data_IF_059953820024
#
_entry.id   IF_059953820024
#
_cell.length_a   1.000
_cell.length_b   1.000
_cell.length_c   1.000
_cell.angle_alpha   90.00
_cell.angle_beta   90.00
_cell.angle_gamma   90.00
#
_symmetry.space_group_name_H-M   'P 1'
#
loop_
_entity.id
_entity.type
_entity.pdbx_description
1 polymer ?
#
# COMPACT_ATOMS: atom_id res chain seq x y z
N UNK A 1 -9.37 -43.57 4.30
CA UNK A 1 -9.33 -43.84 5.21
C UNK A 1 -10.62 -43.40 5.76
N UNK A 2 -11.28 -44.74 6.27
CA UNK A 2 -12.66 -44.74 6.39
C UNK A 2 -12.45 -45.20 8.79
N UNK A 3 -13.60 -44.47 9.20
CA UNK A 3 -13.92 -45.01 10.57
C UNK A 3 -13.15 -44.28 12.03
N UNK A 4 -11.82 -43.30 11.29
CA UNK A 4 -10.98 -42.75 11.96
C UNK A 4 -11.71 -40.84 12.39
N UNK A 5 -11.69 -40.50 13.68
CA UNK A 5 -12.64 -39.24 13.94
C UNK A 5 -11.43 -37.75 13.16
N UNK A 6 -11.71 -36.80 13.28
CA UNK A 6 -10.70 -35.64 12.74
C UNK A 6 -9.72 -35.26 14.11
N UNK A 7 -10.22 -35.58 15.32
CA UNK A 7 -9.36 -35.63 16.36
C UNK A 7 -7.98 -36.44 16.10
N UNK A 8 -8.56 -37.81 15.62
CA UNK A 8 -7.64 -39.16 15.73
C UNK A 8 -6.08 -38.81 14.55
N UNK A 9 -7.17 -37.92 13.58
CA UNK A 9 -6.13 -37.45 12.33
C UNK A 9 -5.13 -36.62 12.55
N UNK A 10 -5.34 -35.64 13.45
CA UNK A 10 -4.78 -34.22 13.84
C UNK A 10 -5.83 -33.07 13.15
N UNK A 11 -6.78 -33.35 12.30
CA UNK A 11 -7.26 -32.74 11.38
C UNK A 11 -8.58 -31.71 12.15
N UNK A 12 -8.68 -31.77 12.97
CA UNK A 12 -9.77 -30.73 14.24
C UNK A 12 -9.56 -29.42 13.44
N UNK A 13 -8.34 -28.75 13.72
CA UNK A 13 -8.47 -27.37 13.30
C UNK A 13 -8.41 -27.00 11.84
N UNK A 14 -8.51 -28.13 10.94
CA UNK A 14 -8.63 -27.60 9.36
C UNK A 14 -9.83 -27.72 9.90
N UNK A 15 -11.15 -28.77 10.12
CA UNK A 15 -12.50 -28.52 9.97
C UNK A 15 -12.76 -27.41 10.75
N UNK A 16 -12.26 -26.89 11.75
CA UNK A 16 -12.55 -25.93 12.55
C UNK A 16 -12.71 -24.17 11.49
N UNK A 17 -11.19 -24.25 10.82
CA UNK A 17 -11.29 -23.54 10.42
C UNK A 17 -12.51 -23.06 9.23
N UNK A 18 -12.41 -21.55 8.72
CA UNK A 18 -13.56 -20.81 8.22
C UNK A 18 -13.65 -21.84 6.54
N UNK A 19 -14.49 -22.15 5.87
CA UNK A 19 -14.07 -22.54 4.48
C UNK A 19 -13.87 -21.51 3.49
N UNK A 20 -12.84 -21.64 2.98
CA UNK A 20 -11.92 -20.44 1.45
C UNK A 20 -11.10 -19.71 2.87
N UNK A 21 -10.39 -20.32 4.29
CA UNK A 21 -9.28 -18.83 4.54
C UNK A 21 -8.36 -20.38 4.48
N UNK A 22 -7.25 -19.07 4.51
CA UNK A 22 -5.92 -19.64 4.01
C UNK A 22 -5.42 -20.07 5.89
N UNK A 23 -4.86 -20.82 5.85
CA UNK A 23 -4.35 -20.85 7.30
C UNK A 23 -2.32 -21.45 6.76
N UNK A 24 -1.84 -20.91 8.00
CA UNK A 24 -0.21 -21.77 7.46
C UNK A 24 -0.56 -23.34 8.25
N UNK A 25 0.01 -24.04 8.18
CA UNK A 25 -0.25 -25.03 8.61
C UNK A 25 1.35 -25.64 8.14
N UNK A 26 1.82 -27.03 9.11
CA UNK A 26 2.87 -28.11 8.64
C UNK A 26 2.70 -29.17 8.50
N UNK A 27 2.07 -29.63 7.81
CA UNK A 27 2.25 -31.45 7.08
C UNK A 27 3.84 -32.02 6.83
N UNK A 28 3.79 -33.34 7.38
CA UNK A 28 4.72 -34.00 7.00
C UNK A 28 5.53 -34.05 5.83
N UNK A 29 7.03 -33.35 5.94
CA UNK A 29 7.68 -32.56 4.72
C UNK A 29 7.26 -30.73 3.79
N UNK A 30 6.56 -30.68 4.33
CA UNK A 30 6.47 -29.12 4.22
C UNK A 30 5.08 -28.44 4.98
N UNK A 31 5.82 -27.35 5.15
CA UNK A 31 5.25 -25.97 5.86
C UNK A 31 4.96 -24.66 4.93
N UNK A 32 4.20 -24.50 5.01
CA UNK A 32 3.52 -23.22 3.93
C UNK A 32 1.80 -22.80 4.63
N UNK A 33 1.75 -22.03 3.32
CA UNK A 33 0.39 -21.15 3.64
C UNK A 33 -0.78 -22.42 2.71
N UNK A 34 -1.59 -22.58 3.04
CA UNK A 34 -2.66 -23.52 2.40
C UNK A 34 -4.25 -22.86 3.12
N UNK A 35 -4.73 -23.31 1.26
CA UNK A 35 -6.44 -22.69 1.38
C UNK A 35 -7.12 -24.00 1.38
N UNK A 36 -8.06 -23.95 2.75
CA UNK A 36 -8.86 -25.29 3.39
C UNK A 36 -10.29 -25.01 2.86
N UNK A 37 -10.61 -25.96 2.30
CA UNK A 37 -12.15 -26.19 1.82
C UNK A 37 -12.88 -27.07 2.55
N UNK A 38 -14.62 -26.90 2.26
CA UNK A 38 -15.04 -28.53 3.33
C UNK A 38 -16.27 -28.12 2.61
N UNK A 39 -16.53 -29.17 2.22
CA UNK A 39 -17.93 -29.89 1.81
C UNK A 39 -19.19 -30.65 2.17
N UNK A 40 -20.07 -30.98 2.36
CA UNK A 40 -20.47 -31.63 2.98
C UNK A 40 -21.20 -33.50 1.91
N UNK A 41 -20.21 -34.07 2.02
CA UNK A 41 -20.88 -35.48 0.39
C UNK A 41 -22.05 -36.48 1.30
N UNK A 42 -22.57 -36.53 0.21
CA UNK A 42 -23.40 -37.45 0.50
C UNK A 42 -22.95 -38.94 -0.50
N UNK A 43 -22.65 -40.08 -0.48
CA UNK A 43 -22.30 -41.20 -1.11
C UNK A 43 -23.22 -42.53 -0.40
N UNK A 44 -23.67 -43.00 -1.55
CA UNK A 44 -24.34 -44.28 -1.40
C UNK A 44 -25.13 -44.76 0.21
N UNK A 45 -25.86 -43.38 0.56
CA UNK A 45 -26.54 -42.99 1.72
C UNK A 45 -26.03 -42.75 3.27
N UNK A 46 -24.09 -42.79 2.81
CA UNK A 46 -23.48 -42.50 3.73
C UNK A 46 -22.49 -40.85 3.94
N UNK A 47 -23.67 -40.07 4.87
CA UNK A 47 -23.34 -38.72 5.19
C UNK A 47 -21.41 -38.94 5.53
N UNK A 48 -20.83 -38.09 5.14
CA UNK A 48 -19.23 -37.59 4.87
C UNK A 48 -19.15 -35.83 5.06
N UNK A 49 -17.97 -35.73 5.29
CA UNK A 49 -16.86 -34.24 5.04
C UNK A 49 -16.16 -34.45 4.08
N UNK A 50 -16.58 -33.96 3.03
CA UNK A 50 -14.99 -33.44 2.34
C UNK A 50 -14.27 -32.44 2.85
N UNK A 51 -12.93 -32.26 2.89
CA UNK A 51 -11.86 -31.31 2.92
C UNK A 51 -10.86 -32.00 1.82
N UNK A 52 -10.61 -29.99 1.93
CA UNK A 52 -9.59 -29.88 0.50
C UNK A 52 -8.19 -29.25 0.97
N UNK A 53 -7.25 -29.25 0.81
CA UNK A 53 -6.13 -28.49 1.76
C UNK A 53 -5.38 -27.94 0.22
N UNK A 54 -5.27 -26.84 -0.38
CA UNK A 54 -4.75 -26.71 -1.50
C UNK A 54 -3.72 -25.74 -1.15
N UNK A 55 -2.42 -26.25 -1.30
CA UNK A 55 -1.62 -25.30 -1.08
C UNK A 55 -0.83 -24.18 -2.41
N UNK A 56 -1.15 -22.69 -1.33
CA UNK A 56 -1.32 -21.52 -2.39
C UNK A 56 -0.06 -20.59 -1.99
N UNK A 57 1.20 -21.85 -1.22
CA UNK A 57 2.33 -20.76 -0.88
C UNK A 57 2.91 -20.63 -2.14
N UNK A 58 3.14 -21.21 -3.39
CA UNK A 58 3.90 -20.69 -4.08
C UNK A 58 3.01 -19.80 -4.88
N UNK A 59 1.94 -20.09 -5.06
CA UNK A 59 0.91 -19.10 -5.84
C UNK A 59 1.17 -17.38 -5.29
N UNK A 60 1.30 -17.36 -3.97
CA UNK A 60 0.88 -16.03 -3.01
C UNK A 60 2.39 -15.48 -2.84
N UNK A 61 3.82 -16.47 -2.85
CA UNK A 61 5.13 -15.63 -2.91
C UNK A 61 5.37 -15.50 -4.43
N UNK A 62 5.19 -16.21 -5.33
CA UNK A 62 4.85 -15.66 -6.69
C UNK A 62 4.37 -14.32 -7.10
N UNK A 63 3.19 -14.11 -6.75
CA UNK A 63 2.31 -12.80 -6.80
C UNK A 63 3.13 -11.71 -5.94
N UNK A 64 3.45 -11.77 -4.61
CA UNK A 64 3.93 -11.03 -3.48
C UNK A 64 5.38 -10.56 -4.66
N UNK A 65 5.92 -11.57 -5.11
CA UNK A 65 7.42 -11.09 -5.70
C UNK A 65 7.40 -10.34 -7.16
N UNK A 66 6.39 -10.98 -7.60
CA UNK A 66 5.52 -10.13 -8.97
C UNK A 66 5.44 -8.74 -8.34
N UNK A 67 4.25 -8.91 -7.33
CA UNK A 67 3.92 -6.93 -6.91
C UNK A 67 5.17 -6.47 -6.21
N UNK A 68 6.54 -7.07 -5.87
CA UNK A 68 7.48 -6.33 -5.35
C UNK A 68 8.30 -6.04 -6.64
N UNK A 69 8.57 -6.68 -7.70
CA UNK A 69 9.12 -6.68 -8.78
C UNK A 69 8.97 -5.15 -9.73
N UNK A 70 7.66 -4.94 -9.74
CA UNK A 70 6.42 -3.90 -9.87
C UNK A 70 6.58 -2.77 -9.73
N UNK A 71 6.79 -2.86 -8.26
CA UNK A 71 7.25 -1.84 -7.32
C UNK A 71 8.48 -1.46 -7.40
N UNK A 72 9.50 -1.64 -7.40
CA UNK A 72 10.96 -1.95 -7.86
C UNK A 72 11.21 -0.84 -9.17
N UNK A 73 10.39 -1.39 -10.15
CA UNK A 73 10.02 -1.06 -11.24
C UNK A 73 9.65 0.55 -11.29
N UNK A 74 8.76 0.57 -11.17
CA UNK A 74 8.13 2.14 -10.46
C UNK A 74 8.88 2.78 -9.82
N UNK A 75 9.76 2.44 -9.01
CA UNK A 75 10.19 3.31 -8.13
C UNK A 75 12.00 3.70 -8.98
N UNK A 76 12.53 2.57 -9.34
CA UNK A 76 13.37 2.79 -10.04
C UNK A 76 13.23 4.04 -11.31
N UNK A 77 12.08 3.95 -12.21
CA UNK A 77 11.70 4.89 -12.97
C UNK A 77 11.43 6.58 -12.44
N UNK A 78 10.77 6.84 -11.16
CA UNK A 78 10.96 7.90 -10.58
C UNK A 78 12.04 8.83 -10.09
N UNK A 79 12.74 8.09 -9.44
CA UNK A 79 14.08 8.04 -9.33
C UNK A 79 14.81 8.71 -10.63
N UNK A 80 14.93 7.64 -11.75
CA UNK A 80 15.49 8.11 -13.01
C UNK A 80 15.22 9.24 -13.59
N UNK A 81 13.69 9.45 -13.28
CA UNK A 81 13.03 10.52 -14.26
C UNK A 81 13.59 11.88 -13.11
N UNK A 82 13.68 11.85 -12.12
CA UNK A 82 13.70 12.89 -11.64
C UNK A 82 15.60 13.28 -11.29
N UNK A 83 16.27 12.20 -11.37
CA UNK A 83 17.72 12.51 -11.19
C UNK A 83 18.20 12.81 -12.96
N UNK A 84 17.86 12.42 -13.80
CA UNK A 84 18.14 12.72 -15.51
C UNK A 84 17.94 13.82 -16.17
N UNK A 85 17.19 14.63 -15.54
CA UNK A 85 16.71 15.99 -15.46
C UNK A 85 17.85 17.14 -14.75
N UNK A 86 18.08 16.65 -13.60
CA UNK A 86 18.72 17.43 -12.25
C UNK A 86 20.38 17.25 -12.96
N UNK A 87 21.13 16.37 -13.33
CA UNK A 87 22.34 15.95 -14.54
C UNK A 87 22.30 16.74 -15.24
N UNK A 88 21.10 16.77 -16.42
CA UNK A 88 21.40 18.11 -17.71
C UNK A 88 21.07 19.00 -17.23
N UNK A 89 20.46 19.69 -15.94
CA UNK A 89 20.57 21.30 -15.67
C UNK A 89 21.92 21.50 -15.05
N UNK A 90 22.03 21.08 -14.15
CA UNK A 90 23.40 20.90 -13.60
C UNK A 90 24.87 20.79 -15.01
N UNK A 91 24.89 19.87 -15.76
CA UNK A 91 25.78 20.38 -16.71
C UNK A 91 25.31 21.03 -17.46
N UNK A 92 24.34 21.87 -18.03
CA UNK A 92 24.20 22.81 -18.36
C UNK A 92 25.01 24.78 -17.68
N UNK A 93 24.17 24.61 -16.37
CA UNK A 93 24.96 25.41 -15.82
C UNK A 93 26.40 25.74 -15.57
N UNK A 94 26.98 24.48 -15.16
CA UNK A 94 28.73 23.98 -15.56
C UNK A 94 28.91 25.12 -17.11
N UNK A 95 28.21 24.63 -18.21
CA UNK A 95 29.08 24.49 -19.16
C UNK A 95 28.55 26.05 -19.16
N UNK A 96 27.61 26.83 -19.21
CA UNK A 96 27.00 28.57 -18.96
C UNK A 96 28.08 29.14 -17.74
N UNK A 97 29.16 29.16 -16.67
CA UNK A 97 29.63 29.14 -15.98
C UNK A 97 30.90 29.43 -16.36
N UNK A 98 30.97 28.46 -17.35
CA UNK A 98 32.81 28.45 -17.89
C UNK A 98 32.47 28.90 -19.55
N UNK A 99 31.61 29.83 -20.13
CA UNK A 99 31.89 30.86 -21.31
C UNK A 99 32.25 31.75 -21.11
N UNK A 100 33.24 31.92 -22.22
CA UNK A 100 33.44 33.31 -22.08
C UNK A 100 33.68 34.01 -23.28
N UNK A 101 33.17 35.04 -23.81
CA UNK A 101 32.07 35.70 -22.88
C UNK A 101 30.53 35.69 -22.37
N UNK A 102 30.79 35.82 -21.04
CA UNK A 102 29.53 35.26 -20.09
C UNK A 102 27.79 35.74 -21.11
N UNK A 103 27.13 35.19 -21.37
CA UNK A 103 25.90 35.95 -22.26
C UNK A 103 24.97 36.81 -21.23
N UNK A 104 24.69 37.64 -21.43
CA UNK A 104 23.96 38.69 -20.72
C UNK A 104 22.93 38.32 -19.80
N UNK A 105 22.02 37.64 -20.07
CA UNK A 105 21.57 36.63 -19.07
C UNK A 105 21.84 35.74 -18.03
N UNK A 106 23.20 35.43 -18.01
CA UNK A 106 23.69 34.23 -17.49
C UNK A 106 23.12 33.95 -15.85
N UNK A 107 23.41 35.15 -15.48
CA UNK A 107 22.50 34.90 -13.87
C UNK A 107 21.45 34.77 -13.75
N UNK A 108 20.28 35.55 -14.90
CA UNK A 108 18.73 34.81 -14.58
C UNK A 108 18.46 33.05 -14.90
N UNK A 109 19.83 32.30 -15.95
CA UNK A 109 19.65 31.49 -15.86
C UNK A 109 19.90 30.59 -15.16
N UNK A 110 21.37 31.10 -14.44
CA UNK A 110 21.52 30.55 -13.30
C UNK A 110 20.43 29.86 -12.32
N UNK A 111 20.00 31.00 -11.83
CA UNK A 111 19.11 30.91 -10.59
C UNK A 111 17.69 29.98 -10.69
N UNK A 112 17.52 30.56 -12.61
CA UNK A 112 16.22 29.59 -13.11
C UNK A 112 16.73 27.84 -13.14
N UNK A 113 18.03 27.30 -13.58
CA UNK A 113 18.21 26.09 -12.92
C UNK A 113 18.58 25.87 -12.39
N UNK A 114 19.20 26.38 -11.21
CA UNK A 114 19.06 26.60 -9.42
C UNK A 114 17.95 25.89 -8.83
N UNK A 115 16.51 26.54 -9.20
CA UNK A 115 15.52 26.62 -8.77
C UNK A 115 14.78 25.63 -8.86
N UNK A 116 15.24 24.65 -10.28
CA UNK A 116 14.63 23.88 -11.09
C UNK A 116 15.25 22.34 -10.34
N UNK A 117 16.67 22.59 -10.11
CA UNK A 117 16.98 21.35 -9.52
C UNK A 117 16.37 21.42 -8.36
N UNK A 118 16.30 22.12 -7.65
CA UNK A 118 15.79 22.32 -5.89
C UNK A 118 14.42 22.00 -5.56
N UNK A 119 13.34 22.02 -6.65
CA UNK A 119 11.92 21.31 -6.78
C UNK A 119 12.20 20.45 -7.68
N UNK A 120 13.30 19.56 -8.05
CA UNK A 120 12.97 17.91 -8.88
C UNK A 120 13.76 17.34 -7.33
N UNK A 121 14.24 17.74 -6.51
CA UNK A 121 15.09 17.02 -5.56
C UNK A 121 13.72 17.39 -4.34
N UNK A 122 13.24 18.14 -4.27
CA UNK A 122 12.43 18.30 -3.10
C UNK A 122 11.51 17.27 -3.62
N UNK A 123 10.60 17.37 -4.78
CA UNK A 123 9.71 16.07 -5.34
C UNK A 123 10.66 14.65 -5.20
N UNK A 124 11.49 14.53 -5.15
CA UNK A 124 12.13 13.24 -5.24
C UNK A 124 12.34 12.58 -3.70
N UNK A 125 12.59 13.39 -2.59
CA UNK A 125 12.32 13.57 -1.79
C UNK A 125 11.06 13.21 -0.91
N UNK A 126 10.17 13.84 -1.34
CA UNK A 126 8.35 13.29 -0.77
C UNK A 126 7.97 11.96 -1.56
N UNK A 127 8.56 11.94 -2.56
CA UNK A 127 8.17 10.23 -3.44
C UNK A 127 9.09 9.36 -2.47
N UNK A 128 9.78 9.62 -2.20
CA UNK A 128 11.00 8.48 -0.98
C UNK A 128 10.20 8.38 0.33
N UNK A 129 10.02 9.46 0.76
CA UNK A 129 9.45 9.23 2.18
C UNK A 129 8.03 8.77 2.19
N UNK A 130 6.90 8.99 1.24
CA UNK A 130 5.70 8.40 1.16
C UNK A 130 5.88 6.85 0.50
N UNK A 131 7.21 6.32 -0.16
CA UNK A 131 7.35 5.26 -0.06
C UNK A 131 7.77 4.60 1.23
N UNK A 132 8.78 4.89 2.18
CA UNK A 132 9.38 4.26 3.39
C UNK A 132 7.88 4.10 4.29
N UNK A 133 7.25 5.11 3.92
CA UNK A 133 6.00 4.89 4.90
C UNK A 133 5.21 3.46 4.51
N UNK A 134 5.61 3.52 3.18
CA UNK A 134 4.28 1.93 3.01
C UNK A 134 5.18 0.80 2.64
N UNK A 135 6.30 1.10 2.91
CA UNK A 135 7.08 -0.22 3.12
C UNK A 135 7.50 -1.07 4.41
N UNK A 136 6.78 0.21 5.46
CA UNK A 136 7.08 0.28 6.82
C UNK A 136 5.95 -0.16 7.64
N UNK A 137 4.84 -0.52 6.90
CA UNK A 137 3.69 -0.89 7.35
C UNK A 137 4.07 -2.11 8.44
N UNK A 138 3.95 -1.91 9.38
CA UNK A 138 4.13 -3.48 10.94
C UNK A 138 2.68 -3.86 10.77
N UNK A 139 2.73 -5.33 11.07
CA UNK A 139 1.26 -5.80 11.08
C UNK A 139 0.67 -5.47 12.08
N UNK A 140 -0.58 -4.79 11.59
CA UNK A 140 -1.77 -4.40 12.29
C UNK A 140 -2.02 -4.64 13.88
N UNK A 141 -1.99 -3.79 14.74
CA UNK A 141 -2.49 -4.27 15.80
C UNK A 141 -3.81 -3.62 15.89
N UNK A 142 -4.79 -4.98 15.69
CA UNK A 142 -6.42 -5.00 15.81
C UNK A 142 -6.69 -4.75 17.44
N UNK A 143 -8.00 -3.37 17.80
CA UNK A 143 -8.35 -3.39 18.57
C UNK A 143 -9.76 -2.93 18.49
N UNK A 144 -10.55 -2.59 19.26
CA UNK A 144 -12.00 -2.44 19.00
C UNK A 144 -11.16 -1.15 18.58
N UNK A 145 -12.59 -0.50 18.12
CA UNK A 145 -11.93 1.12 17.75
C UNK A 145 -13.52 1.56 17.46
N UNK A 146 -13.83 3.13 18.50
CA UNK A 146 -14.93 4.12 17.78
C UNK A 146 -14.23 4.93 16.68
N UNK A 147 -14.86 4.53 15.78
CA UNK A 147 -14.24 4.97 14.27
C UNK A 147 -14.85 6.64 13.93
N UNK A 148 -15.98 6.74 14.75
CA UNK A 148 -16.58 8.67 14.88
C UNK A 148 -15.75 9.33 15.55
N UNK A 149 -15.16 8.88 17.09
CA UNK A 149 -14.30 9.26 17.34
C UNK A 149 -12.45 9.65 16.80
N UNK A 150 -12.48 8.18 16.31
CA UNK A 150 -11.19 8.84 15.08
C UNK A 150 -11.30 9.74 14.13
N UNK A 151 -12.61 10.03 13.58
CA UNK A 151 -12.25 10.64 12.41
C UNK A 151 -12.61 12.01 12.68
N UNK A 152 -13.12 12.03 14.02
CA UNK A 152 -13.52 13.66 15.09
C UNK A 152 -11.92 14.39 15.27
N UNK A 153 -11.33 13.37 15.53
CA UNK A 153 -9.88 13.52 15.62
C UNK A 153 -9.04 13.73 14.69
N UNK A 154 -9.17 13.72 13.78
CA UNK A 154 -8.17 13.55 12.85
C UNK A 154 -8.81 14.61 11.66
N UNK A 155 -10.35 15.20 11.57
CA UNK A 155 -10.40 15.97 11.65
C UNK A 155 -10.01 17.50 12.36
N UNK A 156 -10.01 17.32 13.60
CA UNK A 156 -9.24 18.65 14.29
C UNK A 156 -8.07 19.11 14.21
N UNK A 157 -7.13 17.90 13.49
CA UNK A 157 -5.53 17.47 13.44
C UNK A 157 -5.30 18.77 12.35
N UNK A 158 -6.14 18.43 10.90
CA UNK A 158 -5.79 19.02 9.87
C UNK A 158 -6.74 20.31 9.80
N UNK A 159 -6.52 21.10 10.42
CA UNK A 159 -7.60 22.23 10.67
C UNK A 159 -7.31 23.46 9.47
N UNK A 160 -6.39 23.07 8.36
CA UNK A 160 -6.17 24.03 7.15
C UNK A 160 -7.65 23.39 6.04
N UNK A 161 -7.80 22.30 6.33
CA UNK A 161 -9.11 22.18 5.68
C UNK A 161 -10.64 21.91 5.82
N UNK A 162 -11.54 22.66 5.00
CA UNK A 162 -12.94 22.68 5.52
C UNK A 162 -13.75 21.06 5.67
N UNK A 163 -13.43 20.17 6.68
CA UNK A 163 -14.00 19.30 6.86
C UNK A 163 -15.44 19.20 7.65
N UNK A 164 -16.16 18.65 6.74
CA UNK A 164 -17.73 18.58 6.95
C UNK A 164 -17.47 16.94 6.92
N UNK A 165 -18.25 16.47 8.58
CA UNK A 165 -18.62 14.97 8.77
C UNK A 165 -20.32 14.45 9.40
N UNK A 166 -20.69 13.89 8.25
CA UNK A 166 -22.14 14.12 8.50
C UNK A 166 -22.40 12.57 9.47
N UNK A 167 -23.30 13.12 10.78
CA UNK A 167 -23.52 12.61 11.35
C UNK A 167 -24.60 10.84 10.83
N UNK A 168 -23.44 9.69 11.71
CA UNK A 168 -23.74 8.52 11.15
C UNK A 168 -24.51 7.71 12.49
N UNK A 169 -24.18 6.58 12.40
CA UNK A 169 -24.60 5.63 13.38
C UNK A 169 -23.27 5.34 13.79
N UNK A 170 -23.34 4.61 15.18
CA UNK A 170 -22.09 4.61 15.92
C UNK A 170 -21.44 3.50 15.48
N UNK A 171 -19.86 3.38 14.69
CA UNK A 171 -19.37 2.40 14.23
C UNK A 171 -18.28 1.96 14.95
N UNK A 172 -18.40 0.88 15.48
CA UNK A 172 -17.10 -0.08 15.97
C UNK A 172 -16.29 -1.05 15.22
N UNK A 173 -15.47 -0.79 15.40
CA UNK A 173 -14.29 -1.98 14.09
C UNK A 173 -13.32 -2.14 14.82
N UNK A 174 -12.78 -3.39 14.19
CA UNK A 174 -11.73 -4.71 15.33
C UNK A 174 -10.21 -3.35 13.52
N UNK A 175 -9.30 -2.66 14.46
CA UNK A 175 -8.83 -2.10 13.35
C UNK A 175 -7.64 -1.72 14.02
N UNK A 176 -6.03 -0.88 13.33
CA UNK A 176 -5.34 -0.56 13.89
C UNK A 176 -5.79 0.85 13.84
N UNK A 177 -5.57 1.15 14.92
CA UNK A 177 -6.10 3.20 15.06
C UNK A 177 -5.37 3.69 14.27
N UNK A 178 -3.75 3.49 14.81
CA UNK A 178 -2.72 4.25 13.98
C UNK A 178 -2.66 4.28 12.73
N UNK A 179 -2.98 3.26 11.94
CA UNK A 179 -2.64 2.87 10.63
C UNK A 179 -3.75 3.71 9.91
N UNK A 180 -4.89 3.76 10.76
CA UNK A 180 -6.17 4.29 9.90
C UNK A 180 -6.42 5.84 9.96
N UNK A 181 -5.98 6.38 10.88
CA UNK A 181 -5.49 7.87 11.16
C UNK A 181 -4.61 8.43 10.50
N UNK A 182 -3.26 7.74 10.05
CA UNK A 182 -2.34 8.19 8.96
C UNK A 182 -3.32 8.14 7.68
N UNK A 183 -3.79 6.97 7.31
CA UNK A 183 -4.35 6.80 6.02
C UNK A 183 -5.42 8.08 5.69
N UNK A 184 -6.29 8.33 6.75
CA UNK A 184 -7.21 9.59 6.72
C UNK A 184 -6.36 11.17 6.78
N UNK A 185 -5.18 10.96 7.64
CA UNK A 185 -4.09 12.65 6.96
C UNK A 185 -4.00 12.43 5.88
N UNK A 186 -3.99 11.06 5.45
CA UNK A 186 -3.06 11.16 3.80
C UNK A 186 -4.01 11.31 2.45
N UNK A 187 -5.52 10.85 3.19
CA UNK A 187 -6.23 11.00 2.07
C UNK A 187 -6.80 12.57 2.19
N UNK A 188 -7.04 13.13 3.47
CA UNK A 188 -7.63 14.43 3.82
C UNK A 188 -6.24 15.91 3.21
N UNK A 189 -4.97 15.25 3.13
CA UNK A 189 -3.82 16.04 2.75
C UNK A 189 -4.10 15.77 0.79
N UNK A 190 -4.57 14.81 0.72
CA UNK A 190 -4.62 14.78 -0.87
C UNK A 190 -5.89 15.60 -1.48
N UNK A 191 -6.45 15.51 -0.71
CA UNK A 191 -7.99 16.23 -0.96
C UNK A 191 -7.66 17.67 -0.86
N UNK A 192 -7.33 18.24 -0.18
CA UNK A 192 -6.52 19.69 0.55
C UNK A 192 -5.68 20.04 -0.77
N UNK A 193 -4.72 19.42 -1.57
CA UNK A 193 -4.05 19.79 -2.54
C UNK A 193 -4.65 20.52 -4.03
N UNK A 194 -4.57 21.69 -3.75
CA UNK A 194 -5.17 22.17 -5.49
C UNK A 194 -4.77 21.00 -6.73
N UNK A 195 -5.89 20.72 -7.24
CA UNK A 195 -5.63 20.46 -8.12
C UNK A 195 -5.02 21.44 -9.52
N UNK A 196 -4.29 20.57 -9.78
CA UNK A 196 -3.54 21.49 -11.07
C UNK A 196 -4.72 21.48 -12.44
N UNK A 197 -4.91 22.40 -12.84
CA UNK A 197 -6.13 22.78 -13.70
C UNK A 197 -5.01 22.56 -15.36
N UNK A 198 -5.09 21.24 -15.81
CA UNK A 198 -5.41 21.29 -17.42
C UNK A 198 -6.83 20.50 -17.80
N UNK A 199 -7.50 21.25 -17.62
CA UNK A 199 -8.70 20.95 -18.93
C UNK A 199 -9.27 19.43 -18.22
N UNK A 200 -10.68 19.88 -17.76
CA UNK A 200 -12.11 18.36 -18.49
C UNK A 200 -12.30 17.47 -18.49
N UNK A 201 -12.06 16.83 -17.09
CA UNK A 201 -13.28 15.91 -16.56
C UNK A 201 -12.87 15.10 -15.55
N UNK A 202 -13.53 15.67 -14.15
CA UNK A 202 -13.17 15.01 -12.90
C UNK A 202 -14.70 15.28 -12.78
N UNK A 203 -15.76 14.06 -13.41
CA UNK A 203 -16.73 14.15 -12.67
C UNK A 203 -16.62 12.22 -11.52
N UNK A 204 -16.26 12.68 -10.90
CA UNK A 204 -16.44 11.92 -9.63
C UNK A 204 -18.31 10.95 -9.74
N UNK A 205 -18.09 10.09 -9.78
CA UNK A 205 -19.12 9.25 -9.88
C UNK A 205 -18.52 7.48 -8.71
#
# INVERSE_FOLDING_TARGET
MFGHSDDELGLHDLFAAASGSVITQTFPGRSGRFEIRHAALRQEGRGGRLLVINDVDRVLRDEERQAWQRLLRVLGHEVNNSLAPIRSIAGTLTTLTTREPLPVDWHGDLRDGLALIERRAAALTRFLAGYSQLARLPPPQRRALDLGALLRSVARLESGAAVQMDAGTALHVQADADQIEQALINLLRNAAKPCPRSTAQCACA
#
